data_IF_887707314015
#
_entry.id   IF_887707314015
#
_cell.length_a   1.000
_cell.length_b   1.000
_cell.length_c   1.000
_cell.angle_alpha   90.00
_cell.angle_beta   90.00
_cell.angle_gamma   90.00
#
_symmetry.space_group_name_H-M   'P 1'
#
loop_
_entity.id
_entity.type
_entity.pdbx_description
1 polymer ?
#
# COMPACT_ATOMS: atom_id res chain seq x y z
N UNK A 1 -8.99 23.28 -23.74
CA UNK A 1 -10.39 23.00 -23.36
C UNK A 1 -10.03 22.21 -22.19
N UNK A 2 -9.52 21.02 -22.77
CA UNK A 2 -9.72 19.68 -21.62
C UNK A 2 -9.30 19.85 -20.30
N UNK A 3 -8.77 20.65 -19.91
CA UNK A 3 -7.69 20.80 -18.14
C UNK A 3 -9.06 21.70 -17.86
N UNK A 4 -9.49 22.66 -18.49
CA UNK A 4 -10.76 23.27 -17.58
C UNK A 4 -12.42 22.27 -17.56
N UNK A 5 -12.32 21.44 -18.20
CA UNK A 5 -13.30 20.36 -18.04
C UNK A 5 -12.83 19.51 -16.64
N UNK A 6 -11.87 18.71 -16.93
CA UNK A 6 -11.34 17.88 -15.91
C UNK A 6 -11.25 19.07 -14.39
N UNK A 7 -11.27 20.19 -14.16
CA UNK A 7 -10.97 20.79 -13.01
C UNK A 7 -12.45 21.28 -12.77
N UNK A 8 -13.33 21.43 -13.79
CA UNK A 8 -14.92 21.30 -12.89
C UNK A 8 -15.02 20.15 -12.60
N UNK A 9 -14.88 18.95 -13.08
CA UNK A 9 -15.42 17.78 -12.90
C UNK A 9 -15.16 17.19 -11.99
N UNK A 10 -13.60 17.53 -10.94
CA UNK A 10 -12.77 17.44 -9.89
C UNK A 10 -13.97 17.96 -9.07
N UNK A 11 -14.63 19.19 -9.07
CA UNK A 11 -15.54 19.93 -7.91
C UNK A 11 -16.80 19.69 -8.03
N UNK A 12 -17.16 18.58 -9.48
CA UNK A 12 -18.65 18.13 -9.71
C UNK A 12 -18.71 16.86 -8.97
N UNK A 13 -17.95 16.15 -8.89
CA UNK A 13 -17.66 14.73 -8.25
C UNK A 13 -16.86 14.61 -7.18
N UNK A 14 -17.83 14.02 -6.15
CA UNK A 14 -17.29 13.03 -4.50
C UNK A 14 -15.96 13.24 -4.27
N UNK A 15 -14.96 13.80 -3.51
CA UNK A 15 -15.61 14.79 -2.31
C UNK A 15 -16.16 16.34 -2.78
N UNK A 16 -15.58 16.57 -4.16
CA UNK A 16 -15.91 18.35 -4.33
C UNK A 16 -17.21 17.94 -4.05
N UNK A 17 -18.02 17.62 -4.62
CA UNK A 17 -19.47 18.00 -4.46
C UNK A 17 -20.14 18.14 -3.17
N UNK A 18 -19.66 17.36 -2.47
CA UNK A 18 -19.56 17.39 -1.21
C UNK A 18 -19.28 18.79 -0.12
N UNK A 19 -18.24 18.98 -0.51
CA UNK A 19 -17.38 20.35 0.14
C UNK A 19 -18.68 21.60 -0.53
N UNK A 20 -18.82 21.20 -1.43
CA UNK A 20 -19.77 22.24 -2.17
C UNK A 20 -21.30 22.29 -1.59
N UNK A 21 -21.54 21.28 -1.57
CA UNK A 21 -22.85 21.25 -0.31
C UNK A 21 -23.12 21.64 0.83
N UNK A 22 -22.20 21.15 1.77
CA UNK A 22 -22.18 21.62 2.70
C UNK A 22 -21.45 23.24 2.70
N UNK A 23 -20.75 23.63 1.66
CA UNK A 23 -20.39 25.27 1.97
C UNK A 23 -22.12 25.84 1.75
N UNK A 24 -22.62 25.51 0.29
CA UNK A 24 -23.78 25.84 0.01
C UNK A 24 -24.69 26.08 1.14
N UNK A 25 -25.22 24.65 1.94
CA UNK A 25 -26.10 24.77 3.46
C UNK A 25 -25.81 25.72 4.25
N UNK A 26 -24.16 25.65 4.64
CA UNK A 26 -23.60 27.10 5.96
C UNK A 26 -23.87 28.10 5.45
N UNK A 27 -23.96 28.67 4.16
CA UNK A 27 -23.94 29.93 3.70
C UNK A 27 -26.10 29.95 4.01
N UNK A 28 -26.94 29.25 3.55
CA UNK A 28 -28.08 29.46 3.91
C UNK A 28 -28.53 29.25 5.02
N UNK A 29 -27.87 28.45 6.04
CA UNK A 29 -29.40 28.05 7.34
C UNK A 29 -28.29 28.20 8.16
N UNK A 30 -27.09 28.02 8.51
CA UNK A 30 -26.29 28.30 10.04
C UNK A 30 -25.82 29.95 10.39
N UNK A 31 -27.02 30.31 11.49
CA UNK A 31 -26.77 31.83 11.63
C UNK A 31 -26.21 31.95 13.40
N UNK A 32 -25.37 30.89 13.98
CA UNK A 32 -25.39 30.65 14.96
C UNK A 32 -24.00 30.37 15.74
N UNK A 33 -23.29 30.68 17.04
CA UNK A 33 -21.69 30.62 16.88
C UNK A 33 -21.41 29.13 16.87
N UNK A 34 -21.76 28.43 17.32
CA UNK A 34 -21.22 26.73 16.58
C UNK A 34 -20.91 26.69 15.28
N UNK A 35 -20.91 27.30 14.38
CA UNK A 35 -20.42 27.55 13.36
C UNK A 35 -19.03 27.02 13.41
N UNK A 36 -18.20 27.96 13.95
CA UNK A 36 -16.74 27.88 13.49
C UNK A 36 -15.95 25.80 13.35
N UNK A 37 -17.04 25.38 14.55
CA UNK A 37 -16.58 23.76 14.48
C UNK A 37 -17.06 23.35 13.06
N UNK A 38 -17.93 23.40 12.54
CA UNK A 38 -18.39 23.29 11.00
C UNK A 38 -17.28 23.52 9.89
N UNK A 39 -17.23 25.02 10.20
CA UNK A 39 -15.87 25.49 9.23
C UNK A 39 -14.66 24.49 9.75
N UNK A 40 -14.34 24.10 10.86
CA UNK A 40 -12.95 23.21 11.07
C UNK A 40 -13.15 21.85 10.96
N UNK A 41 -14.26 21.35 10.67
CA UNK A 41 -14.59 19.60 10.40
C UNK A 41 -14.69 20.24 8.56
N UNK A 42 -15.10 20.79 7.83
CA UNK A 42 -15.08 21.01 6.38
C UNK A 42 -13.60 21.62 5.68
N UNK A 43 -12.61 22.22 6.47
CA UNK A 43 -11.80 22.43 6.18
C UNK A 43 -10.44 21.58 6.29
N UNK A 44 -11.09 20.92 7.76
CA UNK A 44 -10.30 19.52 7.58
C UNK A 44 -10.09 18.64 6.46
N UNK A 45 -11.74 18.33 6.09
CA UNK A 45 -12.44 17.51 5.14
C UNK A 45 -11.55 17.94 3.78
N UNK A 46 -11.65 19.12 3.36
CA UNK A 46 -11.02 19.70 2.33
C UNK A 46 -9.39 19.28 1.89
N UNK A 47 -8.76 19.57 3.15
CA UNK A 47 -7.26 19.62 3.37
C UNK A 47 -7.07 18.07 2.69
N UNK A 48 -7.74 17.07 4.02
CA UNK A 48 -7.49 15.73 3.29
C UNK A 48 -7.89 15.22 1.99
N UNK A 49 -8.33 15.80 1.28
CA UNK A 49 -9.50 15.34 -0.16
C UNK A 49 -8.44 16.45 -1.25
N UNK A 50 -6.88 16.98 -0.82
CA UNK A 50 -6.96 17.49 -1.87
C UNK A 50 -5.47 17.13 -1.98
N UNK A 51 -4.41 17.00 -3.35
CA UNK A 51 -3.32 15.94 -3.64
C UNK A 51 -2.20 17.09 -2.61
N UNK A 52 -2.19 18.25 -2.94
CA UNK A 52 -1.17 18.94 -2.26
C UNK A 52 -0.96 18.56 -0.92
N UNK A 53 -1.84 18.68 -0.11
CA UNK A 53 -1.54 17.77 1.34
C UNK A 53 -1.53 16.31 1.24
N UNK A 54 -2.14 15.47 0.44
CA UNK A 54 -2.27 14.26 0.83
C UNK A 54 -0.56 13.51 0.29
N UNK A 55 -0.44 14.07 -0.68
CA UNK A 55 1.10 13.27 -0.94
C UNK A 55 1.94 14.25 -0.39
N UNK A 56 2.18 15.26 0.50
CA UNK A 56 3.00 15.63 1.48
C UNK A 56 2.55 14.51 2.43
N UNK A 57 1.55 14.17 3.03
CA UNK A 57 1.50 13.24 4.36
C UNK A 57 2.02 11.71 3.85
N UNK A 58 2.28 11.38 2.66
CA UNK A 58 2.17 9.75 2.39
C UNK A 58 3.49 10.05 1.55
N UNK A 59 4.64 11.14 1.09
CA UNK A 59 5.62 11.43 0.50
C UNK A 59 6.61 10.80 1.54
N UNK A 60 6.77 11.36 2.61
CA UNK A 60 8.27 10.81 3.90
C UNK A 60 8.07 9.40 4.11
N UNK A 61 6.89 8.87 3.82
CA UNK A 61 7.04 7.66 4.42
C UNK A 61 7.33 6.94 2.98
N UNK A 62 7.10 6.76 1.38
CA UNK A 62 7.20 6.44 0.32
C UNK A 62 8.97 6.66 0.08
N UNK A 63 9.62 7.44 0.63
CA UNK A 63 10.85 8.20 0.67
C UNK A 63 11.74 7.68 1.14
N UNK A 64 11.34 7.16 2.57
CA UNK A 64 12.27 6.87 3.90
C UNK A 64 13.08 5.83 3.77
N UNK A 65 13.04 4.53 2.47
CA UNK A 65 14.20 3.88 1.83
C UNK A 65 14.06 4.53 0.21
N UNK A 66 15.26 4.13 -0.21
CA UNK A 66 15.70 4.24 -1.21
C UNK A 66 15.22 2.57 -2.10
N UNK A 67 15.25 2.59 -2.72
CA UNK A 67 15.83 1.88 -3.79
C UNK A 67 17.24 0.77 -4.13
N UNK A 68 17.50 -0.26 -3.20
CA UNK A 68 18.78 -0.45 -3.92
C UNK A 68 19.23 -1.29 -4.37
N UNK A 69 20.66 -0.80 -5.28
CA UNK A 69 20.98 -1.17 -6.35
C UNK A 69 20.90 -2.87 -6.79
N UNK A 70 21.71 -3.31 -8.07
CA UNK A 70 21.34 -4.77 -8.09
C UNK A 70 22.12 -5.90 -7.31
N UNK A 71 23.33 -4.65 -7.03
CA UNK A 71 24.39 -5.26 -6.34
C UNK A 71 24.63 -5.86 -5.39
N UNK A 72 23.80 -5.00 -4.63
CA UNK A 72 23.26 -5.18 -2.81
C UNK A 72 22.49 -5.82 -2.34
N UNK A 73 21.43 -6.51 -3.64
CA UNK A 73 20.40 -7.46 -3.34
C UNK A 73 21.33 -9.09 -3.35
N UNK A 74 22.32 -9.16 -3.97
CA UNK A 74 23.17 -10.58 -3.98
C UNK A 74 23.53 -11.58 -3.44
N UNK A 75 23.22 -11.49 -1.89
CA UNK A 75 23.75 -12.12 -0.67
C UNK A 75 22.31 -12.07 -0.21
N UNK A 76 20.92 -11.80 -0.61
CA UNK A 76 20.03 -12.36 -0.06
C UNK A 76 19.50 -13.72 -0.60
N UNK A 77 18.87 -14.44 0.17
CA UNK A 77 18.39 -16.06 -0.25
C UNK A 77 17.00 -16.03 -0.75
N UNK A 78 15.83 -15.32 -0.52
CA UNK A 78 15.02 -15.07 -0.80
C UNK A 78 14.16 -13.41 -1.12
N UNK A 79 13.29 -13.42 -1.82
CA UNK A 79 12.41 -12.48 -2.19
C UNK A 79 10.88 -12.59 -1.41
N UNK A 80 10.48 -11.64 -0.53
CA UNK A 80 9.07 -11.81 0.51
C UNK A 80 8.27 -10.85 -0.14
N UNK A 81 7.46 -10.64 -1.05
CA UNK A 81 6.31 -10.37 -1.39
C UNK A 81 5.21 -10.20 -0.43
N UNK A 82 4.78 -9.21 0.32
CA UNK A 82 3.96 -8.70 1.02
C UNK A 82 2.11 -8.75 0.21
N UNK A 83 1.65 -9.43 0.85
CA UNK A 83 0.05 -9.49 0.10
C UNK A 83 -0.46 -7.94 0.60
N UNK A 84 -1.53 -7.40 0.38
CA UNK A 84 -2.72 -6.26 0.63
C UNK A 84 -3.86 -6.19 0.08
N UNK A 85 -4.43 -7.65 -0.18
CA UNK A 85 -5.95 -7.72 -0.71
C UNK A 85 -6.03 -8.30 -1.64
N UNK A 86 -7.20 -9.24 -1.77
CA UNK A 86 -7.34 -9.57 -2.97
C UNK A 86 -9.51 -9.76 -3.35
N UNK A 87 -9.37 -10.23 -4.69
CA UNK A 87 -10.82 -9.80 -4.52
C UNK A 87 -10.88 -11.54 -5.13
N UNK A 88 -11.41 -11.93 -3.65
CA UNK A 88 -12.36 -13.55 -3.95
C UNK A 88 -13.17 -13.87 -5.00
N UNK A 89 -13.49 -15.50 -5.23
CA UNK A 89 -14.26 -15.60 -6.03
C UNK A 89 -14.76 -15.28 -7.45
N UNK A 90 -14.36 -14.37 -8.24
CA UNK A 90 -13.83 -13.73 -9.59
C UNK A 90 -13.08 -14.51 -10.49
N UNK A 91 -13.96 -14.62 -11.78
CA UNK A 91 -13.61 -15.67 -12.44
C UNK A 91 -11.65 -15.15 -12.82
N UNK A 92 -10.91 -15.64 -13.22
CA UNK A 92 -9.33 -15.56 -13.57
C UNK A 92 -9.19 -16.18 -15.17
N UNK A 93 -8.16 -16.13 -15.65
CA UNK A 93 -7.83 -16.88 -16.46
C UNK A 93 -7.42 -18.03 -16.75
N UNK A 94 -6.78 -18.12 -15.38
CA UNK A 94 -6.56 -19.69 -15.07
C UNK A 94 -6.99 -20.21 -13.45
N UNK A 95 -8.02 -19.17 -13.12
CA UNK A 95 -8.48 -19.92 -11.76
C UNK A 95 -9.31 -18.71 -11.71
N UNK A 96 -9.59 -18.65 -10.20
CA UNK A 96 -10.58 -17.82 -9.15
C UNK A 96 -9.79 -16.99 -8.50
N UNK A 97 -10.14 -15.28 -8.20
CA UNK A 97 -9.93 -14.88 -7.06
C UNK A 97 -8.81 -13.70 -8.05
N UNK A 98 -8.71 -12.35 -7.80
CA UNK A 98 -7.73 -11.65 -8.41
C UNK A 98 -6.69 -11.12 -6.97
N UNK A 99 -5.77 -10.81 -7.49
CA UNK A 99 -5.11 -9.81 -6.30
C UNK A 99 -5.28 -8.11 -6.72
N UNK A 100 -5.32 -7.54 -5.47
CA UNK A 100 -5.68 -5.84 -5.59
C UNK A 100 -4.49 -5.07 -6.31
N UNK A 101 -5.02 -4.15 -6.69
CA UNK A 101 -3.90 -2.94 -7.33
C UNK A 101 -2.69 -3.06 -7.16
N UNK A 102 -2.60 -2.81 -5.28
CA UNK A 102 -1.35 -2.62 -4.89
C UNK A 102 -0.47 -4.11 -4.64
N UNK A 103 -0.97 -5.37 -4.25
CA UNK A 103 -0.03 -6.47 -4.49
C UNK A 103 0.07 -6.72 -5.72
N UNK A 104 -0.40 -6.48 -6.53
CA UNK A 104 -0.34 -7.03 -8.33
C UNK A 104 0.76 -5.89 -8.51
N UNK A 105 1.21 -5.20 -8.26
CA UNK A 105 2.60 -4.13 -8.09
C UNK A 105 3.28 -4.73 -7.62
N UNK A 106 3.49 -5.36 -6.56
CA UNK A 106 4.53 -5.62 -5.28
C UNK A 106 4.70 -7.10 -6.09
N UNK A 107 4.03 -7.72 -6.84
CA UNK A 107 4.33 -8.86 -7.41
C UNK A 107 4.82 -8.98 -8.85
N UNK A 108 4.61 -7.72 -9.28
CA UNK A 108 5.54 -7.75 -10.62
C UNK A 108 6.94 -7.50 -10.35
N UNK A 109 7.22 -6.54 -9.18
CA UNK A 109 8.36 -6.33 -8.83
C UNK A 109 9.20 -7.37 -8.54
N UNK A 110 8.49 -8.39 -7.84
CA UNK A 110 8.53 -9.66 -6.99
C UNK A 110 9.57 -10.14 -8.29
N UNK A 111 8.47 -10.68 -9.74
CA UNK A 111 9.14 -11.13 -10.65
C UNK A 111 10.10 -10.55 -11.42
N UNK A 112 9.96 -9.17 -11.24
CA UNK A 112 11.36 -8.96 -12.32
C UNK A 112 12.78 -8.70 -11.16
N UNK A 113 12.56 -8.65 -9.77
CA UNK A 113 13.75 -8.93 -9.17
C UNK A 113 14.41 -10.97 -8.81
N UNK A 114 13.05 -11.67 -9.14
CA UNK A 114 13.57 -12.99 -9.37
C UNK A 114 14.06 -13.50 -10.84
N UNK A 115 14.17 -12.66 -11.68
CA UNK A 115 14.43 -13.24 -12.76
C UNK A 115 15.80 -12.52 -13.20
N UNK A 116 16.06 -11.52 -12.06
CA UNK A 116 17.37 -10.67 -11.99
C UNK A 116 18.30 -11.39 -11.51
N UNK A 117 18.20 -12.07 -9.90
CA UNK A 117 18.87 -12.35 -9.17
C UNK A 117 18.82 -14.04 -8.93
N UNK A 118 17.58 -14.72 -9.92
CA UNK A 118 17.00 -16.16 -9.82
C UNK A 118 17.36 -16.94 -8.08
N UNK A 119 16.58 -16.14 -7.28
CA UNK A 119 16.18 -16.78 -5.94
C UNK A 119 14.88 -17.10 -5.95
N UNK A 120 14.34 -17.72 -4.98
CA UNK A 120 13.00 -17.78 -4.96
C UNK A 120 12.15 -16.64 -4.39
N UNK A 121 10.40 -16.63 -4.49
CA UNK A 121 9.60 -15.57 -3.82
C UNK A 121 8.95 -16.65 -3.16
N UNK A 122 8.97 -15.74 -1.90
CA UNK A 122 7.90 -16.48 -0.81
C UNK A 122 6.84 -15.03 -0.93
N UNK A 123 5.56 -15.34 -1.35
CA UNK A 123 4.53 -14.62 -1.42
C UNK A 123 3.43 -14.51 0.39
N UNK A 124 3.79 -13.75 1.06
CA UNK A 124 3.10 -14.05 2.69
C UNK A 124 1.79 -12.73 2.50
N UNK A 125 0.88 -13.77 2.83
CA UNK A 125 -0.34 -13.32 3.23
C UNK A 125 -1.54 -14.40 3.22
N UNK A 126 -2.21 -14.60 4.07
CA UNK A 126 -3.27 -15.57 3.87
C UNK A 126 -4.55 -15.07 4.06
N UNK A 127 -5.86 -15.39 4.23
CA UNK A 127 -6.86 -14.98 4.09
C UNK A 127 -7.75 -14.47 5.91
N UNK A 128 -7.84 -13.11 5.66
CA UNK A 128 -8.71 -12.21 6.54
C UNK A 128 -9.88 -12.55 6.66
N UNK A 129 -10.74 -12.32 5.40
CA UNK A 129 -12.29 -12.23 5.13
C UNK A 129 -12.17 -13.62 4.54
N UNK A 130 -13.69 -14.40 4.90
CA UNK A 130 -13.69 -15.38 4.47
C UNK A 130 -14.51 -15.85 2.80
N UNK A 131 -14.51 -14.22 2.39
CA UNK A 131 -15.03 -13.98 1.26
C UNK A 131 -13.93 -13.37 0.41
N UNK A 132 -12.79 -13.03 0.76
CA UNK A 132 -11.51 -13.17 0.03
C UNK A 132 -10.91 -13.10 -0.52
N UNK A 133 -10.44 -14.57 -0.31
CA UNK A 133 -9.79 -15.47 -0.73
C UNK A 133 -8.60 -15.81 -0.21
N UNK A 134 -7.71 -16.82 -0.43
CA UNK A 134 -6.31 -16.70 0.22
C UNK A 134 -5.27 -15.90 -0.89
N UNK A 135 -4.70 -15.11 0.10
CA UNK A 135 -3.73 -14.34 -0.45
C UNK A 135 -2.35 -14.83 -1.74
N UNK A 136 -2.06 -15.45 -0.69
CA UNK A 136 -1.05 -16.30 -1.33
C UNK A 136 -0.80 -17.49 -2.01
N UNK A 137 -2.13 -17.94 -1.73
CA UNK A 137 -2.50 -18.49 -3.07
C UNK A 137 -3.19 -18.15 -4.59
N UNK A 138 -3.81 -16.83 -4.77
CA UNK A 138 -4.10 -16.37 -5.47
C UNK A 138 -2.54 -15.32 -6.28
N UNK A 139 -1.77 -15.22 -5.52
CA UNK A 139 -0.17 -14.39 -5.67
C UNK A 139 0.60 -15.74 -6.40
N UNK A 140 0.56 -17.13 -5.93
CA UNK A 140 1.42 -18.17 -6.56
C UNK A 140 0.55 -18.75 -7.83
N UNK A 141 -0.30 -18.49 -8.06
CA UNK A 141 -1.26 -18.54 -9.27
C UNK A 141 -0.69 -17.80 -10.86
N UNK A 142 -0.81 -16.62 -9.67
CA UNK A 142 -0.27 -15.86 -10.85
C UNK A 142 1.51 -15.31 -10.93
N UNK A 143 2.18 -16.14 -10.15
CA UNK A 143 3.18 -16.03 -10.39
C UNK A 143 3.84 -17.40 -11.01
N UNK A 144 3.37 -18.78 -11.28
CA UNK A 144 3.10 -19.35 -12.12
C UNK A 144 2.64 -19.55 -13.59
N UNK A 145 1.29 -18.59 -13.17
CA UNK A 145 0.66 -18.02 -15.00
C UNK A 145 2.06 -17.41 -15.55
N UNK A 146 2.80 -16.34 -14.60
CA UNK A 146 3.98 -15.53 -15.50
C UNK A 146 5.43 -16.52 -15.77
N UNK A 147 5.23 -17.71 -15.55
CA UNK A 147 6.71 -18.59 -16.10
C UNK A 147 7.35 -18.74 -15.05
N UNK A 148 7.23 -18.74 -13.48
CA UNK A 148 7.81 -18.99 -12.65
C UNK A 148 8.12 -20.40 -12.03
N UNK A 149 8.86 -20.88 -12.24
CA UNK A 149 8.71 -22.30 -12.06
C UNK A 149 8.07 -22.70 -10.30
N UNK A 150 7.52 -23.69 -10.29
CA UNK A 150 6.89 -24.20 -8.55
C UNK A 150 7.78 -24.05 -7.39
N UNK A 151 9.57 -24.77 -8.03
CA UNK A 151 10.43 -24.72 -6.93
C UNK A 151 10.79 -23.56 -6.45
N UNK A 152 10.66 -22.43 -7.02
CA UNK A 152 11.47 -21.27 -6.78
C UNK A 152 9.92 -20.01 -6.10
N UNK A 153 8.99 -20.57 -5.79
CA UNK A 153 7.44 -20.24 -5.06
C UNK A 153 7.56 -20.93 -3.75
N UNK A 154 7.52 -19.87 -3.04
CA UNK A 154 7.08 -20.43 -1.71
C UNK A 154 6.28 -19.70 -0.95
N UNK A 155 4.81 -20.35 -0.28
CA UNK A 155 3.72 -19.94 -0.03
C UNK A 155 3.30 -19.65 1.44
N UNK A 156 3.29 -18.59 2.17
CA UNK A 156 3.57 -18.10 3.44
C UNK A 156 1.75 -17.89 3.30
N UNK A 157 0.72 -18.58 3.81
CA UNK A 157 -0.94 -18.20 3.45
C UNK A 157 -1.48 -18.18 4.58
N UNK A 158 -0.99 -18.22 6.26
CA UNK A 158 -1.15 -18.13 7.22
C UNK A 158 -1.99 -16.94 8.17
N UNK A 159 -0.81 -15.70 7.43
CA UNK A 159 -0.70 -14.89 7.72
C UNK A 159 -2.48 -13.91 7.86
N UNK A 160 -2.77 -13.24 8.90
CA UNK A 160 -3.84 -12.20 9.00
C UNK A 160 -3.94 -10.71 8.95
N UNK A 161 -2.30 -10.33 9.42
CA UNK A 161 -1.48 -9.05 9.76
C UNK A 161 -0.14 -8.92 9.83
N UNK A 162 0.46 -7.84 9.38
CA UNK A 162 1.95 -7.46 9.20
C UNK A 162 3.24 -8.37 9.99
N UNK A 163 2.57 -8.76 11.60
CA UNK A 163 3.16 -9.37 12.30
C UNK A 163 3.10 -10.24 11.97
N UNK A 164 1.90 -11.44 11.71
CA UNK A 164 2.11 -12.87 11.15
C UNK A 164 2.44 -12.86 10.16
N UNK A 165 2.58 -12.05 9.30
CA UNK A 165 3.55 -12.22 7.94
C UNK A 165 4.88 -12.37 8.45
N UNK A 166 5.70 -11.18 9.62
CA UNK A 166 6.77 -11.58 9.76
C UNK A 166 7.03 -12.98 10.69
N UNK A 167 6.24 -13.68 11.51
CA UNK A 167 6.67 -14.57 12.07
C UNK A 167 6.50 -15.73 11.69
N UNK A 168 5.71 -15.56 10.65
CA UNK A 168 5.41 -17.21 10.01
C UNK A 168 6.41 -17.15 8.50
N UNK A 169 7.00 -16.24 8.14
CA UNK A 169 7.75 -15.62 6.89
C UNK A 169 9.27 -16.74 7.70
N UNK A 170 9.29 -15.56 9.25
CA UNK A 170 10.34 -16.45 10.02
C UNK A 170 10.92 -18.12 9.81
N UNK A 171 9.24 -18.66 10.46
CA UNK A 171 9.37 -19.92 10.44
C UNK A 171 9.79 -20.74 8.82
N UNK A 172 9.26 -19.95 7.59
CA UNK A 172 9.33 -20.48 6.29
C UNK A 172 10.85 -20.44 5.74
N UNK A 173 11.96 -19.66 6.34
CA UNK A 173 13.14 -18.85 6.43
C UNK A 173 13.48 -20.09 7.05
N UNK A 174 13.65 -20.52 8.22
CA UNK A 174 14.15 -21.01 9.16
C UNK A 174 14.43 -22.64 8.65
N UNK A 175 13.26 -22.80 8.37
CA UNK A 175 12.96 -24.13 7.94
C UNK A 175 13.70 -24.42 6.34
N UNK A 176 13.99 -23.35 5.87
CA UNK A 176 14.62 -23.41 4.14
C UNK A 176 16.03 -23.46 4.32
N UNK A 177 16.66 -22.95 5.77
CA UNK A 177 17.82 -22.36 6.15
C UNK A 177 18.61 -20.88 4.82
N UNK A 178 17.08 -20.09 5.16
CA UNK A 178 17.40 -18.37 4.57
C UNK A 178 16.88 -17.61 5.50
N UNK A 179 18.77 -16.80 5.79
CA UNK A 179 19.00 -16.04 6.61
C UNK A 179 18.67 -14.61 6.17
N UNK A 180 18.85 -14.22 5.07
CA UNK A 180 18.79 -12.62 4.65
C UNK A 180 17.52 -12.55 3.60
N UNK A 181 16.59 -11.97 3.43
CA UNK A 181 15.44 -11.36 2.38
C UNK A 181 15.29 -10.21 1.83
N UNK A 182 14.96 -10.27 0.67
CA UNK A 182 14.67 -8.65 0.21
C UNK A 182 13.17 -8.76 0.47
N UNK A 183 12.71 -7.56 0.87
CA UNK A 183 11.11 -7.62 1.44
C UNK A 183 10.48 -6.43 0.18
N UNK A 184 10.10 -6.90 -0.10
CA UNK A 184 9.14 -5.91 -1.50
C UNK A 184 7.40 -5.40 -1.05
N UNK A 185 7.49 -4.20 -0.54
CA UNK A 185 6.08 -3.64 -0.36
C UNK A 185 6.07 -2.53 -0.62
N UNK A 186 5.01 -2.21 -0.80
CA UNK A 186 4.67 -0.37 -1.21
C UNK A 186 5.43 0.31 -0.54
N UNK A 187 6.34 1.36 -1.04
CA UNK A 187 7.16 2.38 -0.27
C UNK A 187 6.68 2.98 0.95
N UNK A 188 4.82 3.68 1.39
CA UNK A 188 4.33 3.88 2.51
C UNK A 188 3.81 2.61 3.09
N UNK A 189 4.29 1.68 3.06
CA UNK A 189 4.47 0.34 4.14
C UNK A 189 5.28 -0.66 4.37
N UNK A 190 6.59 0.33 3.67
CA UNK A 190 7.93 -0.69 3.98
C UNK A 190 8.03 0.22 5.74
N UNK A 191 8.14 1.13 5.74
CA UNK A 191 9.18 1.56 7.39
C UNK A 191 8.07 0.95 8.48
N UNK A 192 7.11 0.56 8.21
CA UNK A 192 6.20 -0.17 9.02
C UNK A 192 6.27 -1.58 9.15
N UNK A 193 6.55 -2.31 7.36
CA UNK A 193 7.04 -3.60 7.83
C UNK A 193 8.15 -4.26 8.12
N UNK A 194 9.31 -2.96 7.76
CA UNK A 194 10.92 -3.49 8.19
C UNK A 194 10.69 -3.35 9.91
N UNK A 195 10.03 -2.15 10.48
CA UNK A 195 10.49 -2.33 11.21
C UNK A 195 9.79 -3.57 12.64
N UNK A 196 8.85 -4.36 11.69
CA UNK A 196 8.15 -5.69 12.47
C UNK A 196 9.06 -6.97 12.31
N UNK A 197 9.63 -6.76 10.92
CA UNK A 197 10.44 -7.82 10.62
C UNK A 197 11.60 -7.97 11.27
N UNK A 198 12.35 -6.90 11.63
CA UNK A 198 13.44 -6.49 12.32
C UNK A 198 13.35 -7.31 13.60
N UNK A 199 12.00 -6.65 14.12
CA UNK A 199 11.57 -7.61 15.73
C UNK A 199 11.04 -8.52 16.01
N UNK A 200 10.58 -9.36 14.85
CA UNK A 200 10.40 -10.69 14.78
C UNK A 200 11.45 -11.12 14.50
N UNK A 201 12.75 -10.60 14.44
CA UNK A 201 14.26 -11.16 14.11
C UNK A 201 14.50 -12.14 12.62
N UNK A 202 14.17 -11.16 11.68
CA UNK A 202 14.41 -11.38 9.92
C UNK A 202 14.88 -10.33 9.24
N UNK A 203 16.20 -10.52 9.38
CA UNK A 203 16.86 -9.36 8.64
C UNK A 203 16.69 -9.19 7.03
N UNK A 204 15.99 -8.11 6.54
CA UNK A 204 15.70 -7.52 5.72
C UNK A 204 16.09 -6.92 4.64
N UNK A 205 16.34 -6.74 3.68
CA UNK A 205 17.01 -5.39 2.50
C UNK A 205 15.43 -4.96 2.24
N UNK A 206 15.59 -3.74 2.79
CA UNK A 206 14.34 -2.94 1.81
C UNK A 206 14.06 -3.19 0.70
N UNK A 207 12.77 -3.11 -0.16
CA UNK A 207 13.26 -3.03 -1.65
C UNK A 207 11.34 -1.77 -1.71
N UNK A 208 11.57 -0.81 -1.88
CA UNK A 208 9.85 -0.12 -1.85
C UNK A 208 9.83 -0.34 -3.24
N UNK A 209 8.56 -0.58 -3.32
CA UNK A 209 8.33 -0.56 -4.96
C UNK A 209 6.19 0.30 -4.96
N UNK A 210 5.65 0.15 -6.08
CA UNK A 210 3.93 0.65 -5.84
C UNK A 210 3.96 1.82 -5.32
N UNK A 211 4.58 2.83 -6.26
CA UNK A 211 4.70 4.59 -5.03
C UNK A 211 3.30 4.77 -5.67
N UNK A 212 2.91 5.87 -4.94
CA UNK A 212 1.41 6.56 -5.10
C UNK A 212 1.76 8.08 -5.36
N UNK A 213 3.05 8.77 -4.80
CA UNK A 213 3.19 9.99 -5.36
C UNK A 213 4.53 10.27 -6.33
N UNK A 214 4.71 11.26 -6.75
CA UNK A 214 5.37 10.97 -8.03
C UNK A 214 6.75 11.54 -7.10
N UNK A 215 7.89 11.94 -7.62
CA UNK A 215 9.24 12.00 -7.35
C UNK A 215 9.44 13.61 -7.18
N UNK A 216 8.62 14.21 -7.87
CA UNK A 216 8.73 15.90 -8.20
C UNK A 216 7.13 16.16 -7.58
N UNK A 217 6.45 16.82 -6.61
CA UNK A 217 5.15 17.24 -6.13
C UNK A 217 5.10 18.42 -7.05
N UNK A 218 4.45 18.38 -8.09
CA UNK A 218 4.26 19.61 -8.77
C UNK A 218 2.92 20.24 -8.37
N UNK A 219 2.92 21.76 -7.97
CA UNK A 219 2.14 22.34 -7.44
C UNK A 219 1.22 23.46 -8.96
N UNK A 220 -0.01 22.95 -9.43
CA UNK A 220 -0.99 23.85 -10.34
C UNK A 220 -2.22 23.67 -9.51
N UNK A 221 -3.52 23.67 -10.43
CA UNK A 221 -4.69 24.16 -10.09
C UNK A 221 -5.03 22.92 -9.41
N UNK A 222 -4.57 21.90 -9.80
CA UNK A 222 -5.31 20.40 -9.65
C UNK A 222 -5.14 20.06 -8.18
N UNK A 223 -3.67 20.39 -7.81
CA UNK A 223 -3.09 20.00 -6.53
C UNK A 223 -4.10 20.50 -5.29
N UNK A 224 -4.82 21.57 -5.60
CA UNK A 224 -5.52 22.99 -4.76
C UNK A 224 -7.08 21.44 -4.88
N UNK A 225 -7.38 20.40 -5.90
CA UNK A 225 -9.10 20.46 -6.38
C UNK A 225 -9.34 18.83 -5.55
N UNK A 226 -10.59 19.44 -4.95
CA UNK A 226 -10.93 17.89 -3.87
C UNK A 226 -11.08 16.82 -4.97
N UNK A 227 -10.30 15.23 -4.64
CA UNK A 227 -10.51 14.28 -5.37
C UNK A 227 -10.08 13.10 -4.10
N UNK A 228 -11.33 11.66 -4.67
CA UNK A 228 -11.66 10.93 -4.12
C UNK A 228 -10.17 9.50 -3.67
N UNK A 229 -9.48 10.38 -5.00
CA UNK A 229 -7.72 9.69 -4.76
C UNK A 229 -7.18 10.42 -3.49
N UNK A 230 -6.95 11.64 -3.90
CA UNK A 230 -6.31 12.34 -2.32
C UNK A 230 -6.99 12.02 -1.11
N UNK A 231 -8.25 11.72 -1.16
CA UNK A 231 -8.64 11.01 0.68
C UNK A 231 -8.09 9.73 0.75
N UNK A 232 -8.15 8.54 -0.33
CA UNK A 232 -7.56 7.50 -0.32
C UNK A 232 -6.43 7.64 0.34
N UNK A 233 -5.33 8.29 -0.47
CA UNK A 233 -4.10 8.67 -0.42
C UNK A 233 -3.82 9.34 1.45
N UNK A 234 -4.35 10.44 1.90
CA UNK A 234 -3.97 10.88 3.32
C UNK A 234 -4.65 9.72 4.19
N UNK A 235 -5.81 8.65 4.21
CA UNK A 235 -6.11 7.95 4.54
C UNK A 235 -5.18 6.97 4.81
N UNK A 236 -4.43 6.23 3.58
CA UNK A 236 -3.36 5.58 3.56
C UNK A 236 -2.19 6.35 4.46
N UNK A 237 -1.86 7.38 4.34
CA UNK A 237 -0.34 7.56 5.13
C UNK A 237 -1.07 7.95 6.84
N UNK A 238 -2.44 8.11 7.14
CA UNK A 238 -2.48 8.49 8.54
C UNK A 238 -2.58 6.89 9.10
N UNK A 239 -3.07 5.83 8.69
CA UNK A 239 -3.11 4.63 8.67
C UNK A 239 -1.80 4.19 8.83
N UNK A 240 -0.50 4.11 8.52
CA UNK A 240 0.61 3.86 8.29
C UNK A 240 1.18 4.70 9.53
N UNK A 241 1.25 5.89 9.80
CA UNK A 241 1.84 6.49 10.91
C UNK A 241 1.04 5.99 12.14
N UNK A 242 -0.44 5.98 12.05
CA UNK A 242 -0.56 5.37 13.24
C UNK A 242 0.13 3.77 13.48
N UNK A 243 0.24 2.98 12.40
CA UNK A 243 0.54 1.49 12.55
C UNK A 243 2.23 1.77 13.40
N UNK A 244 3.10 2.83 12.70
CA UNK A 244 4.05 2.74 12.96
C UNK A 244 4.18 2.86 14.62
N UNK A 245 3.09 4.21 15.05
CA UNK A 245 3.23 4.61 16.50
C UNK A 245 3.18 3.40 17.11
N UNK A 246 1.92 2.33 16.83
CA UNK A 246 1.26 1.30 17.53
C UNK A 246 2.95 0.05 17.47
N UNK A 247 3.14 -0.11 16.66
CA UNK A 247 4.65 -0.73 16.84
C UNK A 247 5.55 -0.16 17.82
N UNK A 248 6.06 1.32 17.64
CA UNK A 248 7.23 1.53 18.77
C UNK A 248 6.38 1.23 20.27
N UNK A 249 5.17 1.52 19.92
CA UNK A 249 4.72 1.22 21.94
C UNK A 249 4.49 0.10 22.13
N UNK A 250 4.54 -0.60 21.30
CA UNK A 250 4.40 -2.63 21.69
C UNK A 250 3.16 -2.78 22.19
N UNK A 251 2.65 -1.88 21.22
CA UNK A 251 0.66 -2.40 21.03
C UNK A 251 0.28 -3.32 19.78
N UNK A 252 1.42 -3.43 18.70
CA UNK A 252 1.66 -5.04 18.13
C UNK A 252 2.18 -5.92 18.00
#
# INVERSE_FOLDING_TARGET
MLYVVKLLYAWLLPPGLFILLLLIAHLLFVKTRRTRYYFLALAVMYLLSITLVSDRLLKPLETYYAQPELSALRNADAIVVLGGGSVGGVKDFDGEGQAAADPANRLLMGIRLHRALNIPIIVSGGQVFSYAGTEAEIEYRLLKGSGIGEAFILKEDRSRNTVENARYTKQLCEKMGMDKVILVTSGYHLPRSVLIFEREGVPVIPYPTDYKTNQEIAIDAFSFTPSAEAVRTSAIAMKEYLGILAVKLGAQ
#
